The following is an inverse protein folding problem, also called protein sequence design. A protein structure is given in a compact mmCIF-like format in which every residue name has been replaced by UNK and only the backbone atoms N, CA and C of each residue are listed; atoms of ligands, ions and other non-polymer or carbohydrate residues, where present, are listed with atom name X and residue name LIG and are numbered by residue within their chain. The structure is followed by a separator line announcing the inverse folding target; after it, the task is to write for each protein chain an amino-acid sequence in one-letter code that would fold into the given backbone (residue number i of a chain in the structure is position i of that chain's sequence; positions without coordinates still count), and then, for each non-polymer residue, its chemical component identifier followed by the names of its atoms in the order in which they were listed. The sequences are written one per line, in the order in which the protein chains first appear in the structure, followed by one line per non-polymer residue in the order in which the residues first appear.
data_IF_149734198714
#
_entry.id   IF_149734198714
#
_cell.length_a   1.000
_cell.length_b   1.000
_cell.length_c   1.000
_cell.angle_alpha   90.00
_cell.angle_beta   90.00
_cell.angle_gamma   90.00
#
_symmetry.space_group_name_H-M   'P 1'
#
loop_
_entity.id
_entity.type
_entity.pdbx_description
1 polymer ?
#
# COMPACT_ATOMS: atom_id res chain seq x y z
N UNK A 1 -17.13 -61.86 -0.63
CA UNK A 1 -16.70 -61.03 0.73
C UNK A 1 -15.41 -60.23 0.16
N UNK A 2 -15.47 -59.22 -0.76
CA UNK A 2 -14.06 -58.27 -0.95
C UNK A 2 -14.14 -56.72 -0.30
N UNK A 3 -13.50 -56.77 0.76
CA UNK A 3 -13.15 -55.46 1.37
C UNK A 3 -12.25 -54.61 0.53
N UNK A 4 -12.82 -53.57 0.32
CA UNK A 4 -11.86 -52.50 -0.40
C UNK A 4 -11.23 -51.67 0.61
N UNK A 5 -10.36 -51.70 0.88
CA UNK A 5 -9.43 -50.37 1.14
C UNK A 5 -9.24 -49.77 0.64
N UNK A 6 -9.65 -48.18 0.78
CA UNK A 6 -9.61 -47.09 0.53
C UNK A 6 -8.46 -46.28 0.95
N UNK A 7 -7.37 -46.16 0.01
CA UNK A 7 -6.44 -45.62 0.44
C UNK A 7 -6.60 -44.24 0.30
N UNK A 8 -6.26 -43.42 1.20
CA UNK A 8 -6.30 -41.68 1.52
C UNK A 8 -5.04 -41.68 1.40
N UNK A 9 -4.91 -40.79 -0.15
CA UNK A 9 -4.06 -40.10 -0.56
C UNK A 9 -3.95 -38.76 0.37
N UNK A 10 -3.08 -38.40 1.03
CA UNK A 10 -2.85 -37.11 1.95
C UNK A 10 -2.42 -36.06 0.61
N UNK A 11 -2.87 -35.43 0.67
CA UNK A 11 -2.73 -33.73 -0.44
C UNK A 11 -1.68 -33.38 0.06
N UNK A 12 -0.22 -33.32 -0.90
CA UNK A 12 1.39 -32.28 -0.85
C UNK A 12 0.86 -31.10 -1.31
N UNK A 13 1.29 -29.93 -0.92
CA UNK A 13 1.48 -28.88 -1.53
C UNK A 13 2.30 -28.44 -2.14
N UNK A 14 2.00 -27.81 -3.69
CA UNK A 14 3.00 -27.89 -4.55
C UNK A 14 3.19 -26.42 -4.63
N UNK A 15 4.53 -26.11 -5.10
CA UNK A 15 5.01 -24.75 -5.44
C UNK A 15 4.63 -24.55 -7.63
N UNK A 16 3.99 -24.19 -7.85
CA UNK A 16 3.19 -23.41 -9.41
C UNK A 16 4.84 -23.12 -10.11
N UNK A 17 6.09 -22.82 -9.60
CA UNK A 17 6.87 -23.02 -10.17
C UNK A 17 8.61 -23.11 -10.79
N UNK A 18 8.38 -23.76 -11.81
CA UNK A 18 9.88 -24.65 -11.87
C UNK A 18 10.81 -24.19 -12.08
N UNK A 19 11.05 -25.20 -11.01
CA UNK A 19 12.69 -24.70 -10.33
C UNK A 19 12.92 -26.13 -9.28
N UNK A 20 14.26 -26.97 -10.10
CA UNK A 20 14.82 -27.68 -9.06
C UNK A 20 14.97 -27.57 -7.79
N UNK A 21 15.06 -27.53 -6.26
CA UNK A 21 15.52 -27.41 -5.66
C UNK A 21 15.91 -28.81 -4.75
N UNK A 22 17.12 -29.21 -4.23
CA UNK A 22 17.17 -30.39 -3.25
C UNK A 22 16.77 -30.01 -1.95
N UNK A 23 15.68 -31.43 -1.79
CA UNK A 23 14.88 -31.84 -0.68
C UNK A 23 15.86 -31.80 0.70
N UNK A 24 15.77 -31.06 1.67
CA UNK A 24 16.50 -30.65 2.59
C UNK A 24 15.24 -31.33 3.98
N UNK A 25 16.25 -32.47 4.99
CA UNK A 25 15.42 -33.31 5.98
C UNK A 25 13.98 -32.47 6.58
N UNK A 26 13.25 -33.68 6.80
CA UNK A 26 11.92 -33.16 7.66
C UNK A 26 12.42 -32.58 8.91
N UNK A 27 11.54 -31.56 9.61
CA UNK A 27 11.69 -30.61 10.96
C UNK A 27 9.99 -31.11 11.20
N UNK A 28 9.94 -31.79 12.18
CA UNK A 28 8.42 -32.12 12.46
C UNK A 28 7.81 -30.88 13.40
N UNK A 29 6.50 -30.47 13.27
CA UNK A 29 5.77 -29.14 13.64
C UNK A 29 5.64 -29.69 15.02
N UNK A 30 5.91 -28.99 15.89
CA UNK A 30 5.34 -28.79 17.60
C UNK A 30 4.24 -27.92 17.36
N UNK A 31 2.84 -28.86 17.51
CA UNK A 31 1.75 -27.85 17.65
C UNK A 31 1.69 -26.85 18.83
N UNK A 32 1.32 -25.63 19.05
CA UNK A 32 1.28 -25.13 20.66
C UNK A 32 -0.21 -24.97 20.63
N UNK A 33 -0.81 -25.96 21.44
CA UNK A 33 -2.24 -25.55 21.94
C UNK A 33 -1.90 -24.21 22.78
N UNK A 34 -3.04 -23.13 21.84
CA UNK A 34 -3.11 -22.07 22.61
C UNK A 34 -4.68 -22.21 23.89
N UNK A 35 -4.21 -22.01 25.17
CA UNK A 35 -5.06 -22.04 25.86
C UNK A 35 -6.38 -20.69 26.29
N UNK A 36 -7.45 -20.87 26.72
CA UNK A 36 -7.97 -20.20 27.01
C UNK A 36 -8.04 -18.96 28.04
N UNK A 37 -6.76 -18.79 28.47
CA UNK A 37 -6.53 -17.98 29.17
C UNK A 37 -5.90 -16.73 28.23
N UNK A 38 -5.96 -16.28 26.92
CA UNK A 38 -5.63 -15.57 25.93
C UNK A 38 -6.46 -14.62 25.67
N UNK A 39 -8.05 -15.16 26.03
CA UNK A 39 -9.39 -14.19 25.85
C UNK A 39 -9.35 -13.66 26.83
N UNK A 40 -8.90 -13.62 28.09
CA UNK A 40 -9.33 -12.59 29.27
C UNK A 40 -8.46 -11.36 29.52
N UNK A 41 -7.43 -11.37 28.37
CA UNK A 41 -6.25 -9.95 28.47
C UNK A 41 -7.08 -9.04 27.59
N UNK A 42 -8.17 -9.20 27.15
CA UNK A 42 -8.00 -8.10 25.71
C UNK A 42 -7.12 -8.26 24.34
N UNK A 43 -6.61 -8.99 24.22
CA UNK A 43 -5.15 -9.14 23.50
C UNK A 43 -6.21 -9.26 22.05
N UNK A 44 -6.69 -8.73 21.51
CA UNK A 44 -6.96 -9.27 19.78
C UNK A 44 -5.80 -9.33 19.09
N UNK A 45 -5.72 -11.09 18.54
CA UNK A 45 -4.54 -11.35 18.11
C UNK A 45 -4.69 -10.49 16.31
N UNK A 46 -5.85 -10.67 15.98
CA UNK A 46 -6.36 -9.90 14.50
C UNK A 46 -6.09 -8.87 14.62
N UNK A 47 -5.63 -7.79 15.53
CA UNK A 47 -5.87 -6.30 15.27
C UNK A 47 -3.86 -5.87 15.52
N UNK A 48 -3.75 -5.46 14.79
CA UNK A 48 -2.63 -4.72 15.23
C UNK A 48 -2.63 -3.41 16.05
N UNK A 49 -1.36 -3.71 17.57
CA UNK A 49 -1.07 -3.42 18.08
C UNK A 49 -0.91 -1.43 17.97
N UNK A 50 -1.85 -0.59 19.06
CA UNK A 50 -1.44 0.42 18.76
C UNK A 50 -1.34 1.62 19.74
N UNK A 51 -0.77 1.07 20.29
CA UNK A 51 -0.05 1.34 21.78
C UNK A 51 1.33 1.66 22.04
N UNK A 52 1.79 2.31 20.96
CA UNK A 52 3.27 2.68 21.05
C UNK A 52 3.02 4.72 21.04
N UNK A 53 4.23 5.14 21.70
CA UNK A 53 4.30 6.33 22.08
C UNK A 53 4.16 7.30 20.66
N UNK A 54 4.49 6.87 19.09
CA UNK A 54 4.13 7.34 17.96
C UNK A 54 3.47 6.66 17.24
N UNK A 55 2.92 7.41 16.43
CA UNK A 55 1.81 6.49 15.41
C UNK A 55 3.06 6.34 14.46
N UNK A 56 4.22 6.90 13.84
CA UNK A 56 5.49 6.80 13.06
C UNK A 56 5.66 8.14 11.87
N UNK A 57 6.35 7.58 11.34
CA UNK A 57 7.01 8.81 10.41
C UNK A 57 6.21 8.31 9.20
N UNK A 58 5.43 9.38 8.70
CA UNK A 58 4.80 9.81 7.14
C UNK A 58 5.78 10.47 6.20
N UNK A 59 6.47 9.85 5.25
CA UNK A 59 7.23 10.48 4.35
C UNK A 59 6.39 10.42 2.79
N UNK A 60 6.60 12.19 2.24
CA UNK A 60 5.93 12.04 1.03
C UNK A 60 7.05 13.02 0.15
N UNK A 61 6.53 12.08 -0.93
CA UNK A 61 7.72 12.25 -1.88
C UNK A 61 6.92 13.25 -3.25
N UNK A 62 7.05 14.27 -3.32
CA UNK A 62 6.32 14.93 -4.03
C UNK A 62 7.22 15.83 -5.92
N UNK A 63 6.66 14.82 -6.68
CA UNK A 63 7.73 15.36 -7.51
C UNK A 63 6.69 16.13 -8.35
N UNK A 64 6.85 17.26 -8.48
CA UNK A 64 6.40 18.31 -9.82
C UNK A 64 7.27 18.56 -11.10
N UNK A 65 8.43 18.97 -10.71
CA UNK A 65 9.11 19.70 -12.20
C UNK A 65 10.30 18.46 -12.54
N UNK A 66 10.43 18.11 -13.95
CA UNK A 66 11.36 17.23 -14.45
C UNK A 66 12.16 17.66 -15.02
N UNK A 67 13.44 16.97 -15.35
CA UNK A 67 14.74 17.40 -16.27
C UNK A 67 13.99 16.96 -17.70
N UNK A 68 14.30 18.36 -18.54
CA UNK A 68 13.76 18.09 -20.15
C UNK A 68 13.93 16.34 -20.84
N UNK A 69 15.10 16.20 -20.47
CA UNK A 69 15.82 14.74 -20.70
C UNK A 69 15.11 13.77 -20.37
N UNK A 70 13.91 13.89 -19.17
CA UNK A 70 12.71 12.84 -19.35
C UNK A 70 11.65 12.45 -19.88
N UNK A 71 11.26 13.68 -20.92
CA UNK A 71 10.23 14.28 -21.50
C UNK A 71 8.84 14.43 -20.75
N UNK A 72 8.90 14.31 -19.05
CA UNK A 72 7.86 14.35 -18.42
C UNK A 72 7.48 16.06 -18.36
N UNK A 73 6.20 16.26 -18.06
CA UNK A 73 5.86 17.54 -18.17
C UNK A 73 5.58 18.19 -17.20
N UNK A 74 5.51 19.08 -16.01
CA UNK A 74 5.34 19.83 -14.97
C UNK A 74 3.96 19.34 -14.57
N UNK A 75 3.65 18.63 -13.12
CA UNK A 75 3.01 18.00 -12.17
C UNK A 75 1.53 19.04 -11.71
N UNK A 76 1.23 19.77 -12.12
CA UNK A 76 0.48 21.19 -11.75
C UNK A 76 -0.60 20.51 -10.93
N UNK A 77 -0.98 20.91 -9.82
CA UNK A 77 -1.57 20.26 -8.52
C UNK A 77 -1.25 19.30 -7.95
N UNK A 78 -0.14 18.69 -7.93
CA UNK A 78 0.30 18.23 -7.16
C UNK A 78 0.56 18.49 -5.81
N UNK A 79 1.32 20.22 -5.40
CA UNK A 79 1.38 20.76 -4.12
C UNK A 79 0.12 20.44 -3.58
N UNK A 80 -0.95 20.49 -4.22
CA UNK A 80 -2.37 20.20 -3.08
C UNK A 80 -2.59 19.17 -2.79
N UNK A 81 -2.03 18.35 -3.41
CA UNK A 81 -2.16 16.46 -2.93
C UNK A 81 -0.54 16.84 -1.79
N UNK A 82 0.15 17.23 -2.22
CA UNK A 82 1.30 16.96 -1.07
C UNK A 82 0.21 17.80 0.09
N UNK A 83 -0.11 18.72 0.16
CA UNK A 83 -0.38 19.67 1.41
C UNK A 83 -1.75 19.11 2.02
N UNK A 84 -2.56 18.50 1.57
CA UNK A 84 -3.79 17.72 1.87
C UNK A 84 -3.54 16.41 2.78
N UNK A 85 -2.07 15.77 2.15
CA UNK A 85 -1.83 14.83 2.70
C UNK A 85 -1.09 14.81 3.90
N UNK A 86 0.12 15.97 3.85
CA UNK A 86 0.62 16.62 5.46
C UNK A 86 -0.33 16.89 6.15
N UNK A 87 -1.76 17.55 6.15
CA UNK A 87 -2.03 17.99 6.98
C UNK A 87 -3.49 16.71 7.71
N UNK A 88 -3.45 15.86 6.67
CA UNK A 88 -4.24 14.38 7.48
C UNK A 88 -3.42 13.98 7.36
N UNK A 89 -2.21 13.21 7.67
CA UNK A 89 -1.30 12.31 8.18
C UNK A 89 -0.86 12.98 9.53
N UNK A 90 -0.64 14.50 9.63
CA UNK A 90 -0.31 14.80 10.90
C UNK A 90 -1.47 15.23 12.00
N UNK A 91 -2.37 15.33 11.45
CA UNK A 91 -4.15 15.08 12.48
C UNK A 91 -3.64 13.39 13.09
N UNK A 92 -3.52 12.79 12.19
CA UNK A 92 -3.27 11.14 12.18
C UNK A 92 -2.21 10.48 13.56
N UNK A 93 -1.63 11.92 13.94
CA UNK A 93 -0.32 11.61 15.02
C UNK A 93 0.78 11.18 13.97
N UNK A 94 1.06 11.23 13.00
CA UNK A 94 2.49 10.95 11.99
C UNK A 94 3.31 12.19 12.40
N UNK A 95 4.60 11.54 12.35
CA UNK A 95 5.45 12.84 11.91
C UNK A 95 5.92 13.05 10.46
N UNK A 96 5.06 14.16 9.99
CA UNK A 96 5.47 14.54 8.68
C UNK A 96 6.68 14.87 8.11
N UNK A 97 7.01 14.22 6.93
CA UNK A 97 8.34 15.27 6.06
C UNK A 97 7.60 15.06 4.82
N UNK A 98 8.03 16.83 3.89
CA UNK A 98 7.90 16.46 2.33
C UNK A 98 9.00 16.68 1.68
N UNK A 99 9.86 15.79 0.82
CA UNK A 99 10.43 15.85 0.29
C UNK A 99 10.21 16.63 -1.20
N UNK A 100 9.92 17.89 -2.06
CA UNK A 100 9.66 17.88 -3.51
C UNK A 100 11.31 17.99 -4.51
N UNK A 101 10.65 17.16 -5.22
CA UNK A 101 11.27 17.86 -6.43
C UNK A 101 12.87 16.45 -6.35
N UNK A 102 12.47 15.69 -5.90
CA UNK A 102 13.86 14.49 -6.06
C UNK A 102 14.17 13.99 -6.93
N UNK A 103 15.29 13.41 -7.11
CA UNK A 103 15.95 12.72 -8.07
C UNK A 103 15.58 11.49 -7.78
N UNK A 104 16.18 10.54 -8.53
CA UNK A 104 15.92 8.88 -8.17
C UNK A 104 17.15 8.51 -6.93
N UNK A 105 18.25 9.24 -7.41
CA UNK A 105 19.30 8.93 -5.77
C UNK A 105 18.70 9.48 -4.84
N UNK A 106 18.03 10.86 -4.68
CA UNK A 106 17.52 11.18 -3.84
C UNK A 106 16.09 10.88 -2.74
N UNK A 107 15.68 10.13 -3.69
CA UNK A 107 14.10 9.21 -3.40
C UNK A 107 14.63 7.95 -2.77
N UNK A 108 15.92 6.92 -3.57
CA UNK A 108 16.50 6.02 -2.54
C UNK A 108 17.31 6.59 -1.30
N UNK A 109 18.06 7.44 -1.19
CA UNK A 109 18.24 7.96 0.03
C UNK A 109 17.49 8.27 1.14
N UNK A 110 16.47 9.12 0.84
CA UNK A 110 15.34 9.80 1.74
C UNK A 110 14.85 7.70 2.29
N UNK A 111 14.51 6.93 1.38
CA UNK A 111 13.82 5.85 1.79
C UNK A 111 14.62 4.54 2.75
N UNK A 112 15.88 5.00 2.24
CA UNK A 112 17.45 4.02 3.16
C UNK A 112 17.58 4.72 4.75
N UNK A 113 17.57 6.26 4.43
CA UNK A 113 17.41 6.97 6.05
C UNK A 113 16.70 6.92 6.41
N UNK A 114 15.17 6.85 5.97
CA UNK A 114 13.75 6.49 7.05
C UNK A 114 13.99 4.61 7.64
N UNK A 115 14.44 3.94 6.43
CA UNK A 115 14.51 2.71 6.82
C UNK A 115 15.16 2.04 8.11
N UNK A 116 16.18 3.13 8.10
CA UNK A 116 17.79 2.54 8.66
C UNK A 116 17.13 3.60 10.01
N UNK A 117 16.31 4.48 10.35
CA UNK A 117 15.71 4.74 11.79
C UNK A 117 15.40 3.95 12.82
N UNK A 118 15.20 4.24 13.60
CA UNK A 118 14.56 3.33 14.76
C UNK A 118 13.00 3.50 14.82
N UNK A 119 12.38 2.38 14.43
CA UNK A 119 10.88 2.19 14.38
C UNK A 119 10.00 1.69 15.97
N UNK A 120 10.94 0.98 17.09
CA UNK A 120 10.88 0.25 18.16
C UNK A 120 9.35 1.32 18.74
N UNK A 121 9.01 2.40 18.32
CA UNK A 121 7.87 3.23 19.58
C UNK A 121 7.03 3.66 18.55
N UNK A 122 6.89 3.26 16.83
CA UNK A 122 5.81 3.91 16.03
C UNK A 122 5.40 2.55 15.88
N UNK A 123 3.99 2.88 15.68
CA UNK A 123 2.79 1.79 15.38
C UNK A 123 2.82 1.37 14.15
N UNK A 124 3.06 2.25 13.30
CA UNK A 124 3.49 1.72 11.41
C UNK A 124 4.46 2.42 10.67
N UNK A 125 4.44 2.66 9.44
CA UNK A 125 5.08 3.47 8.54
C UNK A 125 4.06 4.05 7.49
N UNK A 126 4.51 5.06 6.60
CA UNK A 126 3.85 5.15 5.59
C UNK A 126 4.22 5.91 4.99
N UNK A 127 4.34 5.87 3.40
CA UNK A 127 4.96 6.37 2.73
C UNK A 127 3.84 6.83 1.04
N UNK A 128 3.86 7.98 1.19
CA UNK A 128 3.17 8.92 -0.28
C UNK A 128 4.06 8.88 -1.09
N UNK A 129 3.38 8.73 -2.34
CA UNK A 129 4.56 9.32 -3.70
C UNK A 129 3.73 9.54 -4.63
N UNK A 130 4.56 10.89 -5.09
CA UNK A 130 3.19 11.56 -6.35
C UNK A 130 4.25 11.77 -6.76
N UNK A 131 4.29 11.41 -8.43
CA UNK A 131 5.08 11.60 -9.42
C UNK A 131 4.38 10.96 -10.83
N UNK A 132 5.02 11.17 -11.89
CA UNK A 132 5.03 10.28 -13.36
C UNK A 132 5.26 9.26 -12.31
N UNK A 133 4.64 8.08 -13.30
CA UNK A 133 4.80 6.54 -13.30
C UNK A 133 4.35 5.78 -14.64
N UNK A 134 4.86 4.26 -14.16
CA UNK A 134 4.38 3.38 -15.59
C UNK A 134 4.25 2.37 -14.74
N UNK A 135 3.32 1.25 -15.71
CA UNK A 135 3.07 -0.20 -14.54
C UNK A 135 4.91 -0.68 -13.96
N UNK A 136 4.75 -0.59 -12.67
CA UNK A 136 6.13 -1.14 -11.93
C UNK A 136 6.65 0.14 -11.64
N UNK A 137 6.74 1.20 -12.34
CA UNK A 137 7.77 2.01 -12.31
C UNK A 137 7.66 3.82 -11.74
N UNK A 138 8.12 4.20 -11.02
CA UNK A 138 7.55 5.52 -10.93
C UNK A 138 9.05 6.52 -10.84
N UNK A 139 9.31 8.00 -11.28
CA UNK A 139 9.72 8.98 -11.77
C UNK A 139 10.32 9.66 -10.93
N UNK A 140 11.74 9.71 -10.70
CA UNK A 140 12.44 11.32 -10.10
C UNK A 140 12.30 11.57 -11.44
N UNK A 141 13.03 13.10 -10.49
CA UNK A 141 13.33 14.39 -11.32
C UNK A 141 13.87 14.06 -13.27
N UNK A 142 14.69 13.20 -12.34
CA UNK A 142 15.91 12.91 -13.76
C UNK A 142 16.05 11.37 -14.36
N UNK A 143 15.26 10.89 -13.77
CA UNK A 143 14.82 9.21 -14.47
C UNK A 143 13.74 8.74 -13.67
N UNK A 144 13.41 7.45 -13.78
CA UNK A 144 13.21 6.19 -12.93
C UNK A 144 13.46 5.71 -12.53
N UNK A 145 12.60 4.63 -11.65
CA UNK A 145 13.08 3.16 -10.89
C UNK A 145 11.91 2.50 -10.51
N UNK A 146 12.08 1.40 -10.30
CA UNK A 146 11.27 0.44 -9.65
C UNK A 146 10.91 0.78 -8.34
N UNK A 147 9.82 0.71 -8.42
CA UNK A 147 8.87 0.42 -6.95
C UNK A 147 9.39 -0.42 -5.98
N UNK A 148 9.45 -1.65 -6.47
CA UNK A 148 10.02 -2.92 -5.64
C UNK A 148 11.67 -2.25 -5.22
N UNK A 149 12.58 -1.25 -5.61
CA UNK A 149 13.46 -1.24 -5.78
C UNK A 149 13.68 0.06 -4.33
N UNK A 150 12.24 0.49 -4.45
CA UNK A 150 12.36 1.19 -3.54
C UNK A 150 11.82 1.20 -2.26
N UNK A 151 10.52 0.38 -2.05
CA UNK A 151 10.04 -0.43 -0.94
C UNK A 151 11.12 -1.42 -0.41
N UNK A 152 11.97 -1.82 -1.67
CA UNK A 152 12.91 -3.23 -0.21
C UNK A 152 13.14 -3.03 0.68
N UNK A 153 13.82 -1.71 0.86
CA UNK A 153 14.25 -1.29 2.38
C UNK A 153 13.47 -1.49 3.61
N UNK A 154 12.56 -1.34 3.33
CA UNK A 154 10.85 -1.98 4.36
C UNK A 154 10.43 -3.28 5.01
N UNK A 155 11.53 -4.30 4.12
CA UNK A 155 11.12 -5.49 3.80
C UNK A 155 11.45 -6.08 5.58
N UNK A 156 10.92 -6.99 6.11
CA UNK A 156 10.95 -7.43 7.42
C UNK A 156 12.87 -8.08 7.58
N UNK A 157 13.63 -8.51 6.67
CA UNK A 157 14.98 -8.52 7.00
C UNK A 157 15.99 -7.61 6.85
N UNK A 158 15.54 -5.92 6.65
CA UNK A 158 16.21 -5.09 6.18
C UNK A 158 15.83 -4.01 7.42
N UNK A 159 14.65 -3.73 7.46
CA UNK A 159 14.00 -2.83 8.56
C UNK A 159 13.29 -3.81 9.83
N UNK A 160 14.17 -4.25 10.69
CA UNK A 160 13.45 -5.42 11.48
C UNK A 160 12.86 -4.65 12.72
N UNK A 161 13.12 -3.26 12.96
CA UNK A 161 11.79 -2.29 13.78
C UNK A 161 10.78 -2.44 13.12
N UNK A 162 10.44 -2.63 12.15
CA UNK A 162 8.95 -2.70 11.66
C UNK A 162 8.52 -4.14 11.39
N UNK A 163 9.28 -5.24 11.29
CA UNK A 163 8.34 -6.67 11.64
C UNK A 163 7.18 -6.29 12.25
N UNK A 164 6.51 -7.16 12.03
CA UNK A 164 5.50 -7.29 12.74
C UNK A 164 4.11 -5.67 12.36
N UNK A 165 4.47 -4.85 11.90
CA UNK A 165 3.89 -3.15 11.97
C UNK A 165 3.59 -2.80 10.60
N UNK A 166 3.08 -2.40 9.94
CA UNK A 166 1.98 -1.74 9.09
C UNK A 166 3.25 -0.99 8.54
N UNK A 167 2.98 -1.67 6.97
CA UNK A 167 3.88 -0.21 5.73
C UNK A 167 3.08 -0.09 5.04
N UNK A 168 2.61 1.21 4.94
CA UNK A 168 1.60 1.93 4.36
C UNK A 168 2.23 2.96 3.12
N UNK A 169 1.80 2.34 2.14
CA UNK A 169 2.18 2.68 0.70
C UNK A 169 1.00 3.49 -0.22
N UNK A 170 0.83 4.61 0.01
CA UNK A 170 -0.08 5.22 -1.12
C UNK A 170 0.79 6.25 -2.48
N UNK A 171 0.67 5.70 -3.64
CA UNK A 171 1.02 6.04 -5.02
C UNK A 171 0.14 6.89 -5.90
N UNK A 172 0.32 7.84 -6.07
CA UNK A 172 -0.45 8.68 -7.06
C UNK A 172 0.46 8.49 -8.08
N UNK A 173 0.29 7.65 -9.02
CA UNK A 173 1.15 7.97 -10.61
C UNK A 173 0.29 6.94 -11.28
N UNK A 174 0.42 7.47 -12.80
CA UNK A 174 -0.30 6.75 -13.99
C UNK A 174 0.56 5.00 -14.06
N UNK A 175 0.07 3.71 -14.31
CA UNK A 175 0.09 2.58 -14.32
C UNK A 175 0.52 2.30 -15.70
N UNK A 176 0.35 2.73 -16.60
CA UNK A 176 0.38 2.83 -18.43
C UNK A 176 -0.40 4.31 -18.78
N UNK A 177 -0.47 3.62 -20.12
CA UNK A 177 -1.62 4.79 -20.93
C UNK A 177 -2.99 4.85 -21.57
N UNK A 178 -3.10 3.48 -21.18
CA UNK A 178 -5.01 3.30 -21.39
C UNK A 178 -5.43 4.16 -20.66
N UNK A 179 -6.64 4.49 -21.47
CA UNK A 179 -8.33 4.99 -20.26
C UNK A 179 -9.34 4.19 -20.18
N UNK A 180 -9.58 4.36 -18.83
CA UNK A 180 -10.69 3.79 -18.52
C UNK A 180 -12.49 4.07 -18.99
N UNK A 181 -12.82 3.44 -19.92
CA UNK A 181 -14.28 3.14 -20.66
C UNK A 181 -15.68 3.04 -19.77
N UNK A 182 -15.32 2.08 -18.63
CA UNK A 182 -16.09 1.37 -17.75
C UNK A 182 -16.47 0.31 -18.32
N UNK A 183 -16.89 -0.71 -17.20
CA UNK A 183 -17.88 -1.89 -17.69
C UNK A 183 -18.32 -2.60 -16.21
N UNK A 184 -19.08 -3.96 -16.30
CA UNK A 184 -19.01 -4.11 -15.27
C UNK A 184 -18.94 -5.62 -14.51
N UNK A 185 -18.96 -6.24 -13.55
CA UNK A 185 -17.67 -6.93 -12.61
C UNK A 185 -18.54 -8.61 -12.11
N UNK A 186 -17.86 -9.48 -11.79
CA UNK A 186 -17.76 -10.37 -11.05
C UNK A 186 -16.96 -10.89 -10.32
N UNK A 187 -16.68 -12.10 -9.42
CA UNK A 187 -15.93 -12.07 -8.64
C UNK A 187 -15.76 -13.39 -7.74
N UNK A 188 -14.41 -13.91 -7.15
CA UNK A 188 -14.59 -15.25 -6.37
C UNK A 188 -13.22 -14.77 -5.60
N UNK A 189 -13.08 -16.04 -4.51
CA UNK A 189 -12.37 -16.02 -3.21
C UNK A 189 -11.35 -17.39 -2.91
N UNK A 190 -11.24 -17.83 -1.47
CA UNK A 190 -10.42 -18.36 -0.24
C UNK A 190 -9.40 -18.83 -0.20
N UNK A 191 -8.90 -18.80 1.15
CA UNK A 191 -8.68 -19.53 2.20
C UNK A 191 -7.43 -20.02 2.91
N UNK A 192 -6.70 -20.21 4.06
CA UNK A 192 -5.51 -20.76 4.11
C UNK A 192 -5.04 -20.93 5.51
N UNK A 193 -3.96 -21.58 5.95
CA UNK A 193 -3.10 -21.43 7.65
C UNK A 193 -2.30 -21.11 8.00
N UNK A 194 -1.73 -20.78 9.87
CA UNK A 194 -0.83 -20.21 9.67
C UNK A 194 0.76 -20.33 10.20
N UNK A 195 1.51 -20.08 10.16
CA UNK A 195 2.45 -20.45 10.92
C UNK A 195 3.66 -19.35 11.80
N UNK A 196 4.44 -19.46 12.07
CA UNK A 196 5.07 -18.99 13.19
C UNK A 196 5.82 -18.37 13.41
N UNK A 197 6.50 -17.53 11.57
CA UNK A 197 7.41 -17.37 11.12
C UNK A 197 6.13 -16.44 9.68
N UNK A 198 6.73 -14.91 9.94
CA UNK A 198 6.06 -14.13 9.19
C UNK A 198 7.26 -13.63 7.59
N UNK A 199 6.67 -13.63 6.41
CA UNK A 199 6.92 -13.82 5.53
C UNK A 199 7.90 -11.91 5.13
N UNK A 200 8.98 -12.08 4.96
CA UNK A 200 9.57 -10.80 4.39
C UNK A 200 8.43 -9.28 3.46
N UNK A 201 7.63 -9.91 2.71
CA UNK A 201 6.80 -9.30 2.54
C UNK A 201 5.74 -8.69 3.21
N UNK A 202 5.20 -9.57 4.04
CA UNK A 202 4.45 -9.28 5.13
C UNK A 202 3.97 -7.58 5.64
N UNK A 203 2.50 -7.35 6.24
CA UNK A 203 2.17 -6.26 6.75
C UNK A 203 2.15 -5.02 5.84
N UNK A 204 2.88 -4.84 4.70
CA UNK A 204 2.81 -4.30 3.19
C UNK A 204 0.98 -4.23 2.48
N UNK A 205 1.20 -2.39 2.97
CA UNK A 205 -0.54 -2.02 2.07
C UNK A 205 0.25 -1.06 0.83
N UNK A 206 -0.08 -1.55 -0.59
CA UNK A 206 0.28 -0.69 -1.50
C UNK A 206 -1.17 -0.63 -1.79
N UNK A 207 -1.50 1.05 -2.19
CA UNK A 207 -2.52 1.66 -2.39
C UNK A 207 -1.97 2.50 -3.70
N UNK A 208 -2.67 1.77 -5.11
CA UNK A 208 -2.12 3.04 -6.27
C UNK A 208 -3.15 3.70 -6.78
N UNK A 209 -3.10 5.13 -7.50
CA UNK A 209 -4.54 5.64 -7.72
C UNK A 209 -5.18 5.01 -8.58
N UNK A 210 -4.53 4.63 -9.77
CA UNK A 210 -5.38 3.78 -10.64
C UNK A 210 -4.67 1.73 -10.87
N UNK A 211 -5.90 1.13 -11.72
CA UNK A 211 -5.50 -0.11 -11.89
C UNK A 211 -4.41 -0.25 -12.64
N UNK A 212 -3.25 -1.68 -13.02
CA UNK A 212 -2.28 -1.70 -13.68
C UNK A 212 -3.03 -1.37 -14.92
N UNK A 213 -1.98 -0.51 -16.30
CA UNK A 213 -2.21 -0.15 -17.19
C UNK A 213 -2.68 1.25 -17.50
N UNK A 214 -3.38 1.54 -16.56
CA UNK A 214 -4.36 3.02 -16.62
C UNK A 214 -3.75 4.21 -16.09
N UNK A 215 -3.97 5.07 -16.52
CA UNK A 215 -3.76 6.67 -16.62
C UNK A 215 -4.43 7.13 -15.17
N UNK A 216 -3.46 7.67 -14.44
CA UNK A 216 -4.13 8.47 -13.48
C UNK A 216 -4.64 9.82 -13.43
N UNK A 217 -5.59 9.95 -12.57
CA UNK A 217 -6.43 11.73 -13.36
C UNK A 217 -5.66 12.62 -12.07
N UNK A 218 -5.56 13.83 -12.36
CA UNK A 218 -5.21 15.16 -11.72
C UNK A 218 -6.11 16.79 -12.01
N UNK A 219 -6.73 17.08 -11.18
CA UNK A 219 -6.95 18.21 -11.75
C UNK A 219 -6.01 19.66 -10.94
N UNK A 220 -5.94 20.66 -11.69
CA UNK A 220 -4.16 21.33 -11.56
C UNK A 220 -4.91 22.40 -10.41
N UNK A 221 -6.32 22.41 -10.19
CA UNK A 221 -6.65 23.22 -9.11
C UNK A 221 -6.73 22.17 -7.79
N UNK A 222 -7.80 21.23 -7.95
CA UNK A 222 -8.12 20.46 -6.61
C UNK A 222 -7.24 19.51 -6.23
N UNK A 223 -5.92 19.34 -7.62
CA UNK A 223 -5.24 17.72 -6.86
C UNK A 223 -5.93 16.61 -7.74
N UNK A 224 -5.57 15.41 -7.51
CA UNK A 224 -5.62 13.43 -7.85
C UNK A 224 -6.89 13.93 -7.09
N UNK A 225 -7.62 12.66 -7.86
CA UNK A 225 -8.82 11.74 -8.34
C UNK A 225 -8.59 11.52 -6.24
N UNK A 226 -7.40 10.23 -6.41
CA UNK A 226 -7.41 9.23 -5.49
C UNK A 226 -6.67 10.35 -4.11
N UNK A 227 -5.30 11.71 -4.54
CA UNK A 227 -5.27 11.83 -2.87
C UNK A 227 -6.47 12.85 -2.46
N UNK A 228 -7.33 13.64 -2.88
CA UNK A 228 -8.63 14.29 -2.38
C UNK A 228 -9.69 13.16 -1.94
N UNK A 229 -9.33 11.69 -2.30
CA UNK A 229 -10.58 10.70 -1.75
C UNK A 229 -9.75 10.35 -0.66
N UNK A 230 -8.74 9.88 -0.45
CA UNK A 230 -7.86 9.30 0.33
C UNK A 230 -7.99 10.12 1.76
N UNK A 231 -7.59 11.80 1.65
CA UNK A 231 -7.52 12.32 2.91
C UNK A 231 -8.95 12.52 3.08
N UNK A 232 -10.05 12.78 2.23
CA UNK A 232 -11.45 12.60 3.00
C UNK A 232 -11.92 11.29 3.76
N UNK A 233 -11.56 9.85 3.15
CA UNK A 233 -11.83 9.11 3.84
C UNK A 233 -10.96 9.08 5.26
N UNK A 234 -10.10 8.99 5.13
CA UNK A 234 -9.08 9.19 6.32
C UNK A 234 -9.82 10.39 7.52
N UNK A 235 -9.89 11.57 6.97
CA UNK A 235 -10.80 12.31 7.62
C UNK A 235 -12.04 11.82 8.29
N UNK A 236 -13.19 11.13 7.40
CA UNK A 236 -14.25 10.84 7.90
C UNK A 236 -13.99 9.69 8.67
N UNK A 237 -13.59 8.97 8.33
CA UNK A 237 -13.77 7.36 8.83
C UNK A 237 -12.28 6.87 9.93
N UNK A 238 -11.64 7.65 9.71
CA UNK A 238 -10.23 7.40 10.90
C UNK A 238 -10.73 7.08 12.07
N UNK A 239 -10.43 6.41 13.47
CA UNK A 239 -10.55 5.85 14.52
C UNK A 239 -12.28 5.32 14.55
N UNK A 240 -12.77 5.27 13.08
CA UNK A 240 -14.46 4.41 13.21
C UNK A 240 -14.39 2.95 12.19
N UNK A 241 -13.48 3.12 11.63
CA UNK A 241 -13.12 1.77 10.42
C UNK A 241 -11.97 1.52 10.30
N UNK A 242 -11.80 -0.02 10.14
CA UNK A 242 -10.91 -0.67 9.78
C UNK A 242 -10.30 -0.01 8.41
N UNK A 243 -8.84 0.40 7.86
CA UNK A 243 -8.40 0.28 7.12
C UNK A 243 -8.52 -0.26 5.34
N UNK A 244 -8.71 -1.35 5.33
CA UNK A 244 -9.45 -1.91 4.32
C UNK A 244 -11.07 -1.33 3.98
N UNK A 245 -11.67 -1.40 5.01
CA UNK A 245 -12.92 -0.27 4.87
C UNK A 245 -13.04 0.79 4.32
N UNK A 246 -11.98 1.56 5.24
CA UNK A 246 -11.65 2.90 4.35
C UNK A 246 -11.53 2.91 2.83
N UNK A 247 -10.58 1.98 1.89
CA UNK A 247 -10.09 2.14 0.91
C UNK A 247 -11.28 1.84 0.04
N UNK A 248 -12.19 0.42 0.93
CA UNK A 248 -13.07 0.54 -0.20
C UNK A 248 -14.00 1.73 -0.75
N UNK A 249 -13.90 2.29 0.54
CA UNK A 249 -14.72 3.60 0.67
C UNK A 249 -14.08 4.76 -0.05
N UNK A 250 -12.86 4.61 -0.46
CA UNK A 250 -12.19 5.62 -1.43
C UNK A 250 -12.08 4.81 -2.44
N UNK A 251 -12.46 3.85 -3.15
CA UNK A 251 -12.54 3.09 -4.66
C UNK A 251 -14.11 3.67 -5.08
N UNK A 252 -14.88 3.35 -4.23
CA UNK A 252 -16.16 3.66 -4.76
C UNK A 252 -16.47 5.31 -5.04
N UNK A 253 -15.82 6.09 -3.83
CA UNK A 253 -15.66 7.76 -4.10
C UNK A 253 -15.21 7.70 -5.78
N UNK A 254 -13.71 7.66 -5.39
CA UNK A 254 -12.93 7.54 -7.47
C UNK A 254 -13.98 7.11 -8.31
N UNK A 255 -14.31 5.73 -8.06
CA UNK A 255 -15.39 5.31 -9.37
C UNK A 255 -16.18 6.11 -9.60
N UNK A 256 -17.06 6.56 -8.60
CA UNK A 256 -18.69 7.12 -8.56
C UNK A 256 -18.69 8.40 -9.11
N UNK A 257 -17.68 9.37 -8.17
CA UNK A 257 -18.06 10.84 -7.96
C UNK A 257 -17.06 11.54 -9.12
N UNK A 258 -16.04 10.85 -9.60
CA UNK A 258 -14.96 11.51 -10.98
C UNK A 258 -15.50 11.04 -12.22
N UNK A 259 -15.36 12.19 -12.95
CA UNK A 259 -15.00 11.90 -14.60
C UNK A 259 -14.34 12.95 -15.11
N UNK A 260 -13.84 12.30 -16.13
CA UNK A 260 -12.69 13.23 -16.43
C UNK A 260 -13.38 14.85 -17.93
N UNK A 261 -12.98 15.31 -17.82
CA UNK A 261 -13.42 16.61 -18.32
C UNK A 261 -12.12 17.32 -19.35
N UNK A 262 -12.04 17.15 -20.33
CA UNK A 262 -10.64 17.55 -20.87
C UNK A 262 -11.15 18.29 -22.42
N UNK A 263 -10.54 19.55 -22.96
CA UNK A 263 -10.11 19.85 -24.45
C UNK A 263 -9.86 19.15 -25.61
N UNK A 264 -9.07 18.24 -24.68
CA UNK A 264 -8.07 16.98 -25.56
C UNK A 264 -9.32 15.97 -25.97
N UNK A 265 -9.17 16.23 -27.66
CA UNK A 265 -9.99 14.96 -27.91
C UNK A 265 -9.23 13.70 -27.25
N UNK A 266 -10.97 12.59 -27.27
CA UNK A 266 -10.33 11.57 -26.43
C UNK A 266 -10.20 11.40 -25.01
N UNK A 267 -10.10 12.48 -24.21
CA UNK A 267 -9.93 12.42 -23.06
C UNK A 267 -11.26 12.52 -22.23
N UNK A 268 -12.23 13.13 -22.33
CA UNK A 268 -13.54 13.26 -21.49
C UNK A 268 -14.14 12.60 -21.59
N UNK A 269 -15.25 12.15 -20.51
CA UNK A 269 -15.50 11.10 -20.04
C UNK A 269 -15.39 9.94 -19.80
N UNK A 270 -13.69 10.06 -19.51
CA UNK A 270 -13.07 8.97 -18.22
C UNK A 270 -13.64 8.71 -17.28
N UNK A 271 -13.41 7.29 -16.60
CA UNK A 271 -12.91 6.77 -14.90
C UNK A 271 -11.80 6.44 -14.77
N UNK A 272 -12.01 6.46 -13.59
CA UNK A 272 -10.74 5.61 -12.66
C UNK A 272 -11.48 4.62 -11.29
N UNK A 273 -10.77 3.72 -11.63
CA UNK A 273 -10.64 3.01 -10.22
C UNK A 273 -9.27 2.91 -9.36
N UNK A 274 -8.93 2.84 -8.04
CA UNK A 274 -8.12 2.51 -7.32
C UNK A 274 -7.61 1.20 -6.99
N UNK A 275 -6.14 1.04 -7.08
CA UNK A 275 -5.96 -0.35 -6.80
C UNK A 275 -5.44 -1.18 -5.62
N UNK A 276 -5.79 -1.61 -4.34
CA UNK A 276 -4.95 -1.95 -2.95
C UNK A 276 -4.86 -3.33 -3.40
N UNK A 277 -3.54 -3.76 -3.10
CA UNK A 277 -2.48 -4.53 -2.81
C UNK A 277 -2.56 -4.29 -1.44
N UNK A 278 -2.97 -5.68 -0.82
CA UNK A 278 -2.52 -5.28 0.71
C UNK A 278 -2.09 -7.16 1.51
N UNK A 279 -1.33 -6.91 1.94
CA UNK A 279 -0.18 -8.26 2.21
C UNK A 279 -0.94 -8.12 4.09
N UNK A 280 -1.40 -7.15 4.84
CA UNK A 280 -1.66 -6.74 6.08
C UNK A 280 -2.13 -8.43 6.50
N UNK A 281 -1.73 -8.77 8.02
CA UNK A 281 -1.96 -9.89 8.54
C UNK A 281 -3.12 -9.70 9.45
N UNK A 282 -3.28 -8.31 9.71
CA UNK A 282 -4.08 -7.98 11.17
C UNK A 282 -4.82 -6.74 10.21
N UNK A 283 -6.10 -6.63 11.11
CA UNK A 283 -7.00 -5.43 10.73
C UNK A 283 -5.61 -3.92 11.97
N UNK A 284 -5.90 -2.91 10.49
CA UNK A 284 -5.31 -1.97 10.94
C UNK A 284 -6.47 -0.33 11.20
N UNK A 285 -6.49 0.55 12.58
CA UNK A 285 -7.03 0.96 12.48
C UNK A 285 -6.27 2.95 13.13
N UNK A 286 -6.41 3.20 11.87
CA UNK A 286 -5.78 4.97 12.54
C UNK A 286 -6.48 5.39 13.99
N UNK A 287 -5.98 5.96 14.31
CA UNK A 287 -6.36 7.52 15.31
C UNK A 287 -7.81 7.61 15.03
N UNK A 288 -8.69 7.88 15.68
CA UNK A 288 -9.84 9.24 15.53
C UNK A 288 -9.03 10.42 15.15
N UNK A 289 -8.97 11.17 14.97
CA UNK A 289 -8.80 12.90 14.14
C UNK A 289 -9.24 13.65 15.49
N UNK A 290 -8.67 14.03 16.06
CA UNK A 290 -9.38 15.04 17.21
C UNK A 290 -9.50 16.37 15.96
N UNK A 291 -10.89 17.39 16.18
CA UNK A 291 -11.04 18.61 15.70
C UNK A 291 -9.98 19.68 16.08
#
# INVERSE_FOLDING_TARGET
MAERHRDKQSAEDTVDALADFPKSPNAKPKGGSRTSEDMESGFDPYRYKMDYPSMGICLIINNKNFLHSTGMSPRNGTDVDAADAFRTFSKLGYKVTVANDQTVDQMIQLLVKVSKQDHSNSASFVCVLLSHGDEGVIYGTDGFEKLDDLTKFFKGDRCRSLVGKPKLFFIQACRGTELDEGSQIEADSVGGQTSDRIPVEADFLYAYSTAPGYYAWRNTQNGSWFMQSLCEMLRRFSGQLELMQIMTRLNHRVALHFESSSDTPGYSGKKQIPCIVSMLTKDFYFPKISD
#
